data_IF_910740478782
#
_entry.id   IF_910740478782
#
_cell.length_a   1.000
_cell.length_b   1.000
_cell.length_c   1.000
_cell.angle_alpha   90.00
_cell.angle_beta   90.00
_cell.angle_gamma   90.00
#
_symmetry.space_group_name_H-M   'P 1'
#
loop_
_entity.id
_entity.type
_entity.pdbx_description
1 polymer ?
#
# COMPACT_ATOMS: atom_id res chain seq x y z
N UNK A 1 -28.55 18.38 -6.15
CA UNK A 1 -27.62 17.12 -6.07
C UNK A 1 -26.46 16.88 -5.26
N UNK A 2 -26.90 16.04 -4.79
CA UNK A 2 -26.17 14.89 -3.30
C UNK A 2 -24.44 14.96 -3.50
N UNK A 3 -24.00 15.47 -2.17
CA UNK A 3 -22.91 14.93 -2.22
C UNK A 3 -22.39 14.89 -0.41
N UNK A 4 -22.48 14.41 0.17
CA UNK A 4 -22.43 13.96 1.39
C UNK A 4 -21.76 12.85 0.59
N UNK A 5 -19.60 12.52 1.63
CA UNK A 5 -19.44 11.76 2.40
C UNK A 5 -18.55 12.41 3.65
N UNK A 6 -18.71 12.50 4.74
CA UNK A 6 -17.74 12.28 5.70
C UNK A 6 -16.81 10.60 5.84
N UNK A 7 -15.54 11.34 5.58
CA UNK A 7 -14.57 10.19 6.17
C UNK A 7 -15.23 9.60 7.61
N UNK A 8 -15.40 8.02 7.88
CA UNK A 8 -15.08 7.79 9.18
C UNK A 8 -14.02 7.26 9.47
N UNK A 9 -13.26 8.29 10.42
CA UNK A 9 -11.95 7.37 10.66
C UNK A 9 -12.00 6.07 11.87
N UNK A 10 -11.22 4.89 11.40
CA UNK A 10 -11.09 3.90 12.70
C UNK A 10 -10.56 3.96 13.04
N UNK A 11 -10.70 3.86 14.85
CA UNK A 11 -9.72 4.07 15.92
C UNK A 11 -9.35 2.19 16.53
N UNK A 12 -8.01 2.13 16.25
CA UNK A 12 -7.83 0.57 17.17
C UNK A 12 -7.78 1.41 18.69
N UNK A 13 -8.20 -0.23 19.01
CA UNK A 13 -7.90 -0.63 20.95
C UNK A 13 -7.18 0.55 21.75
N UNK A 14 -5.74 0.71 20.47
CA UNK A 14 -4.54 1.36 20.98
C UNK A 14 -4.46 2.69 20.91
N UNK A 15 -5.64 3.41 20.68
CA UNK A 15 -5.93 4.96 20.09
C UNK A 15 -4.96 5.57 19.15
N UNK A 16 -4.75 4.38 17.87
CA UNK A 16 -4.67 4.58 16.92
C UNK A 16 -5.69 5.33 15.67
N UNK A 17 -5.83 6.44 15.51
CA UNK A 17 -6.99 7.23 14.42
C UNK A 17 -6.44 6.77 12.89
N UNK A 18 -6.74 5.82 11.95
CA UNK A 18 -6.66 6.51 10.75
C UNK A 18 -7.68 6.93 9.75
N UNK A 19 -6.85 7.68 9.31
CA UNK A 19 -7.88 8.46 8.28
C UNK A 19 -7.53 7.66 6.54
N UNK A 20 -8.57 7.59 5.70
CA UNK A 20 -8.97 7.26 4.57
C UNK A 20 -9.38 8.08 3.66
N UNK A 21 -9.05 8.49 2.52
CA UNK A 21 -9.85 9.30 1.57
C UNK A 21 -10.12 8.29 0.04
N UNK A 22 -11.22 8.73 -0.58
CA UNK A 22 -11.02 8.30 -2.16
C UNK A 22 -10.08 9.14 -2.87
N UNK A 23 -8.88 8.38 -3.52
CA UNK A 23 -8.20 8.86 -4.53
C UNK A 23 -8.50 8.36 -5.93
N UNK A 24 -8.81 9.81 -6.72
CA UNK A 24 -9.11 9.76 -7.85
C UNK A 24 -8.74 9.81 -8.85
N UNK A 25 -7.66 9.87 -8.48
CA UNK A 25 -6.15 9.42 -9.78
C UNK A 25 -6.39 8.71 -11.08
N UNK A 26 -5.87 9.15 -12.05
CA UNK A 26 -5.62 8.27 -12.53
C UNK A 26 -4.13 8.15 -12.75
N UNK A 27 -3.61 6.78 -12.37
CA UNK A 27 -2.47 5.96 -12.42
C UNK A 27 -2.08 5.10 -13.80
N UNK A 28 -1.21 5.59 -14.27
CA UNK A 28 -0.69 4.56 -15.59
C UNK A 28 -0.22 3.42 -14.82
N UNK A 29 -1.03 2.37 -15.57
CA UNK A 29 -0.76 1.15 -15.78
C UNK A 29 -0.07 0.66 -16.83
N UNK A 30 0.19 -1.02 -16.55
CA UNK A 30 1.07 -2.00 -17.28
C UNK A 30 2.65 -1.39 -17.66
N UNK A 31 3.10 -0.01 -16.83
CA UNK A 31 4.10 0.34 -16.03
C UNK A 31 5.38 -0.68 -15.91
N UNK A 32 6.02 -1.26 -16.49
CA UNK A 32 6.76 -2.23 -15.88
C UNK A 32 8.33 -1.96 -15.42
N UNK A 33 8.68 -1.90 -13.99
CA UNK A 33 9.84 -1.14 -12.99
C UNK A 33 11.18 -1.64 -13.26
N UNK A 34 12.18 -1.03 -13.87
CA UNK A 34 13.59 -1.78 -14.12
C UNK A 34 13.69 -2.66 -13.16
N UNK A 35 14.48 -3.34 -13.65
CA UNK A 35 14.70 -4.70 -13.40
C UNK A 35 16.13 -4.75 -11.75
N UNK A 36 16.41 -3.32 -12.00
CA UNK A 36 17.69 -3.49 -11.10
C UNK A 36 17.12 -2.28 -9.82
N UNK A 37 16.02 -1.83 -10.34
CA UNK A 37 15.41 -1.01 -9.16
C UNK A 37 14.77 -1.94 -8.13
N UNK A 38 14.22 -3.16 -8.72
CA UNK A 38 13.42 -4.00 -8.12
C UNK A 38 14.37 -5.32 -7.49
N UNK A 39 15.31 -5.83 -8.12
CA UNK A 39 16.51 -6.20 -7.54
C UNK A 39 17.23 -5.22 -6.02
N UNK A 40 16.89 -4.18 -6.35
CA UNK A 40 18.22 -3.47 -5.06
C UNK A 40 16.85 -3.29 -4.00
N UNK A 41 15.72 -3.68 -4.45
CA UNK A 41 14.50 -3.83 -2.66
C UNK A 41 14.59 -5.14 -2.38
N UNK A 42 15.24 -5.04 -1.08
CA UNK A 42 15.30 -5.79 -0.41
C UNK A 42 14.05 -6.91 0.06
N UNK A 43 13.31 -7.25 -1.17
CA UNK A 43 12.07 -7.74 -0.95
C UNK A 43 12.21 -9.44 0.19
N UNK A 44 11.67 -9.65 0.59
CA UNK A 44 11.38 -11.12 1.03
C UNK A 44 10.21 -11.78 1.29
N UNK A 45 9.56 -12.97 0.16
CA UNK A 45 8.48 -13.50 0.25
C UNK A 45 8.35 -14.29 2.15
N UNK A 46 6.60 -14.19 1.82
CA UNK A 46 6.34 -14.92 2.98
C UNK A 46 5.86 -16.44 2.66
N UNK A 47 6.14 -17.23 3.45
CA UNK A 47 5.55 -18.79 3.32
C UNK A 47 4.31 -18.85 2.74
N UNK A 48 3.14 -17.94 3.47
CA UNK A 48 1.59 -17.98 2.90
C UNK A 48 1.58 -17.21 1.85
N UNK A 49 1.17 -17.69 1.02
CA UNK A 49 0.89 -17.20 -0.13
C UNK A 49 1.97 -15.77 -0.58
N UNK A 50 2.58 -16.61 -0.69
CA UNK A 50 4.30 -15.92 -1.54
C UNK A 50 4.03 -14.55 -2.41
N UNK A 51 3.04 -14.96 -3.41
CA UNK A 51 3.21 -14.16 -4.87
C UNK A 51 2.01 -12.96 -4.15
N UNK A 52 1.89 -12.75 -3.15
CA UNK A 52 1.03 -11.79 -2.61
C UNK A 52 1.58 -10.82 -1.43
N UNK A 53 2.56 -11.79 -0.70
CA UNK A 53 2.38 -11.22 0.56
C UNK A 53 4.34 -11.57 0.92
N UNK A 54 4.94 -10.34 1.35
CA UNK A 54 6.51 -9.94 1.17
C UNK A 54 6.70 -8.91 2.06
N UNK A 55 8.11 -8.80 2.49
CA UNK A 55 8.03 -7.67 3.41
C UNK A 55 9.42 -6.92 2.74
N UNK A 56 9.67 -5.71 2.64
CA UNK A 56 10.69 -4.78 2.34
C UNK A 56 11.67 -4.63 3.08
N UNK A 57 13.00 -5.14 3.38
CA UNK A 57 13.73 -4.90 4.26
C UNK A 57 14.53 -3.49 4.35
N UNK A 58 14.60 -2.83 5.54
CA UNK A 58 15.90 -1.70 4.86
C UNK A 58 16.98 -2.42 4.53
N UNK A 59 17.52 -1.20 3.52
CA UNK A 59 18.90 -1.40 3.12
C UNK A 59 20.02 -0.75 4.42
N UNK A 60 20.99 -1.47 4.87
CA UNK A 60 22.03 -0.99 5.96
C UNK A 60 23.00 -0.49 4.96
#
# INVERSE_FOLDING_TARGET
MKKCSTSFATSTKTGLVVTAYLDRKEYPTGLKPDRSLISALHLKHSDTLPQWNYTIAPNL
#
